data_IF_092377610413
#
_entry.id   IF_092377610413
#
_cell.length_a   1.000
_cell.length_b   1.000
_cell.length_c   1.000
_cell.angle_alpha   90.00
_cell.angle_beta   90.00
_cell.angle_gamma   90.00
#
_symmetry.space_group_name_H-M   'P 1'
#
loop_
_entity.id
_entity.type
_entity.pdbx_description
1 polymer ?
#
# COMPACT_ATOMS: atom_id res chain seq x y z
N UNK A 1 -40.86 -26.29 -39.98
CA UNK A 1 -40.53 -25.59 -39.03
C UNK A 1 -39.50 -25.60 -38.02
N UNK A 2 -38.16 -25.84 -38.22
CA UNK A 2 -37.41 -26.32 -37.27
C UNK A 2 -36.04 -25.66 -37.40
N UNK A 3 -35.51 -24.73 -38.56
CA UNK A 3 -34.01 -23.86 -38.47
C UNK A 3 -34.00 -22.35 -38.21
N UNK A 4 -35.11 -22.28 -37.33
CA UNK A 4 -35.22 -20.70 -36.88
C UNK A 4 -35.06 -20.49 -35.51
N UNK A 5 -34.16 -21.41 -34.95
CA UNK A 5 -34.14 -21.24 -33.57
C UNK A 5 -32.31 -21.54 -33.27
N UNK A 6 -31.60 -21.42 -34.36
CA UNK A 6 -30.12 -20.87 -33.77
C UNK A 6 -29.11 -19.92 -33.37
N UNK A 7 -30.34 -18.66 -33.94
CA UNK A 7 -29.04 -17.48 -34.11
C UNK A 7 -29.28 -16.20 -32.95
N UNK A 8 -30.10 -17.14 -31.63
CA UNK A 8 -30.15 -16.13 -30.86
C UNK A 8 -29.13 -16.48 -29.72
N UNK A 9 -27.90 -17.75 -29.51
CA UNK A 9 -27.55 -17.92 -28.50
C UNK A 9 -26.09 -17.40 -28.20
N UNK A 10 -25.82 -16.73 -29.36
CA UNK A 10 -24.53 -16.12 -29.32
C UNK A 10 -24.06 -14.40 -28.97
N UNK A 11 -25.17 -13.73 -28.63
CA UNK A 11 -25.25 -12.67 -27.99
C UNK A 11 -25.41 -12.41 -26.42
N UNK A 12 -24.87 -13.01 -25.62
CA UNK A 12 -25.07 -13.01 -24.52
C UNK A 12 -23.48 -13.30 -23.41
N UNK A 13 -22.74 -13.04 -24.20
CA UNK A 13 -21.33 -13.30 -23.72
C UNK A 13 -20.75 -12.15 -23.83
N UNK A 14 -20.63 -10.88 -24.21
CA UNK A 14 -19.71 -9.50 -24.08
C UNK A 14 -20.32 -9.10 -23.10
N UNK A 15 -20.15 -9.58 -21.68
CA UNK A 15 -20.38 -8.73 -20.14
C UNK A 15 -18.88 -7.93 -20.40
N UNK A 16 -19.20 -6.77 -20.39
CA UNK A 16 -18.14 -5.92 -20.70
C UNK A 16 -16.87 -6.26 -19.47
N UNK A 17 -15.84 -6.76 -19.52
CA UNK A 17 -14.72 -6.14 -18.91
C UNK A 17 -15.11 -4.64 -18.63
N UNK A 18 -15.58 -3.80 -17.86
CA UNK A 18 -14.95 -2.75 -17.96
C UNK A 18 -14.13 -3.17 -16.68
N UNK A 19 -12.52 -2.29 -17.15
CA UNK A 19 -11.53 -2.53 -16.48
C UNK A 19 -11.44 -0.94 -15.65
N UNK A 20 -12.30 -0.95 -14.80
CA UNK A 20 -12.07 0.24 -13.70
C UNK A 20 -10.27 0.87 -13.68
N UNK A 21 -10.17 2.12 -14.56
CA UNK A 21 -9.22 2.65 -14.19
C UNK A 21 -9.07 3.41 -12.73
N UNK A 22 -9.02 2.53 -11.70
CA UNK A 22 -8.91 3.18 -10.93
C UNK A 22 -7.75 3.76 -10.39
N UNK A 23 -7.68 5.40 -10.51
CA UNK A 23 -6.62 6.57 -10.95
C UNK A 23 -6.25 6.24 -9.14
N UNK A 24 -4.72 5.96 -8.78
CA UNK A 24 -4.66 5.30 -7.54
C UNK A 24 -3.89 7.03 -7.21
N UNK A 25 -4.65 7.47 -6.10
CA UNK A 25 -4.62 8.33 -5.23
C UNK A 25 -3.23 8.83 -4.44
N UNK A 26 -2.27 9.57 -4.55
CA UNK A 26 -1.16 9.84 -4.06
C UNK A 26 -1.52 10.41 -2.91
N UNK A 27 -0.69 9.36 -1.50
CA UNK A 27 -1.43 9.80 -0.32
C UNK A 27 -0.11 10.15 0.56
N UNK A 28 0.19 11.47 1.09
CA UNK A 28 1.37 11.78 2.43
C UNK A 28 0.74 11.12 3.66
N UNK A 29 1.54 10.29 4.39
CA UNK A 29 1.38 9.55 5.05
C UNK A 29 2.61 9.17 6.16
N UNK A 30 2.49 9.54 7.87
CA UNK A 30 3.49 8.93 8.03
C UNK A 30 4.21 7.63 8.25
N UNK A 31 5.36 7.70 8.24
CA UNK A 31 6.04 5.98 8.13
C UNK A 31 6.96 6.13 8.61
N UNK A 32 7.46 4.97 9.38
CA UNK A 32 8.32 4.37 10.51
C UNK A 32 8.02 2.97 10.62
N UNK A 33 9.25 2.40 11.55
CA UNK A 33 9.18 1.08 12.11
C UNK A 33 8.03 1.01 12.79
N UNK A 34 6.90 -0.26 13.08
CA UNK A 34 5.87 -0.37 12.92
C UNK A 34 6.16 -0.77 14.87
N UNK A 35 7.06 -1.27 15.15
CA UNK A 35 7.06 -1.88 16.53
C UNK A 35 7.82 -0.60 17.20
N UNK A 36 8.82 -0.02 16.86
CA UNK A 36 9.78 0.48 17.96
C UNK A 36 9.10 2.45 18.10
N UNK A 37 8.44 2.80 16.50
CA UNK A 37 7.49 3.92 16.83
C UNK A 37 5.55 3.87 16.65
N UNK A 38 5.49 3.25 15.78
CA UNK A 38 3.83 2.69 16.45
C UNK A 38 3.59 2.23 17.16
N UNK A 39 4.32 1.64 18.28
CA UNK A 39 3.62 0.60 19.12
C UNK A 39 3.19 -0.96 18.68
N UNK A 40 3.41 -1.44 17.56
CA UNK A 40 2.96 -2.52 17.09
C UNK A 40 3.01 -3.57 17.42
N UNK A 41 2.28 -4.46 17.94
CA UNK A 41 3.07 -5.70 18.86
C UNK A 41 3.05 -7.64 18.22
N UNK A 42 2.04 -7.03 17.48
CA UNK A 42 1.49 -8.20 16.19
C UNK A 42 2.96 -8.87 16.25
N UNK A 43 3.72 -8.30 15.61
CA UNK A 43 5.34 -9.44 15.49
C UNK A 43 5.93 -9.02 16.37
N UNK A 44 7.32 -9.15 16.54
CA UNK A 44 8.86 -8.68 17.08
C UNK A 44 9.51 -8.70 15.30
N UNK A 45 10.06 -7.83 15.96
CA UNK A 45 11.01 -7.38 14.74
C UNK A 45 11.24 -5.97 14.61
N UNK A 46 11.96 -5.16 13.26
CA UNK A 46 11.57 -3.56 12.68
C UNK A 46 10.87 -3.70 11.56
N UNK A 47 9.87 -3.54 11.74
CA UNK A 47 9.15 -3.50 10.38
C UNK A 47 8.85 -2.48 9.77
N UNK A 48 8.92 -1.76 8.64
CA UNK A 48 8.12 -1.14 7.97
C UNK A 48 6.72 -0.98 8.29
N UNK A 49 6.22 0.30 8.48
CA UNK A 49 4.90 0.64 8.95
C UNK A 49 4.26 2.10 8.33
N UNK A 50 3.34 1.97 7.86
CA UNK A 50 2.70 3.60 7.46
C UNK A 50 1.37 3.36 8.51
N UNK A 51 1.31 5.09 8.96
CA UNK A 51 0.07 5.21 9.23
C UNK A 51 -0.97 5.97 8.69
N UNK A 52 -2.39 5.52 8.29
CA UNK A 52 -3.10 6.20 7.46
C UNK A 52 -4.37 6.30 8.19
N UNK A 53 -4.85 7.60 8.13
CA UNK A 53 -5.98 8.10 9.36
C UNK A 53 -5.90 7.49 10.52
N UNK A 54 -4.56 8.04 10.99
CA UNK A 54 -4.66 7.37 12.70
C UNK A 54 -4.10 6.19 12.88
N UNK A 55 -4.43 5.30 12.01
CA UNK A 55 -4.52 3.62 12.65
C UNK A 55 -2.55 3.26 11.70
N UNK A 56 -2.19 2.60 12.36
CA UNK A 56 -0.88 1.86 11.71
C UNK A 56 -0.56 0.44 10.95
N UNK A 57 -0.75 0.32 9.81
CA UNK A 57 -0.33 -0.90 9.22
C UNK A 57 1.07 -1.39 8.92
N UNK A 58 1.29 -2.66 8.64
CA UNK A 58 2.61 -3.17 8.63
C UNK A 58 2.21 -2.68 7.29
N UNK A 59 3.89 -2.50 5.95
CA UNK A 59 3.72 -2.83 4.83
C UNK A 59 3.99 -3.81 3.60
N UNK A 60 3.46 -3.96 2.96
CA UNK A 60 4.01 -5.07 2.08
C UNK A 60 4.80 -4.58 1.07
N UNK A 61 5.78 -5.10 0.18
CA UNK A 61 6.00 -4.88 -1.37
C UNK A 61 7.53 -3.93 -0.72
N UNK A 62 7.87 -3.61 -0.12
CA UNK A 62 9.02 -2.74 0.50
C UNK A 62 9.48 -3.20 2.13
N UNK A 63 10.59 -2.63 2.20
CA UNK A 63 11.14 -2.91 3.91
C UNK A 63 11.83 -1.88 4.24
N UNK A 64 11.93 -1.62 5.48
CA UNK A 64 12.47 -0.67 6.07
C UNK A 64 14.33 -0.18 5.14
N UNK A 65 15.20 -1.26 5.58
CA UNK A 65 16.54 -1.21 4.98
C UNK A 65 16.49 -1.21 3.76
N UNK A 66 15.41 -1.10 3.01
CA UNK A 66 14.92 -0.22 1.11
C UNK A 66 15.00 1.19 1.23
N UNK A 67 15.28 1.45 2.39
CA UNK A 67 15.27 2.80 1.99
C UNK A 67 16.02 3.68 3.32
N UNK A 68 17.35 2.92 3.58
CA UNK A 68 18.47 3.45 4.14
C UNK A 68 18.81 2.90 5.46
N UNK A 69 20.17 3.32 5.91
CA UNK A 69 20.37 2.65 7.56
C UNK A 69 19.08 3.08 8.68
N UNK A 70 18.18 2.06 8.93
CA UNK A 70 16.79 1.99 9.95
C UNK A 70 17.15 2.75 11.21
N UNK A 71 18.80 2.34 11.69
CA UNK A 71 19.38 2.99 13.32
C UNK A 71 19.80 4.27 13.24
N UNK A 72 20.24 5.26 11.71
CA UNK A 72 20.42 6.26 11.71
C UNK A 72 19.71 7.42 12.64
N UNK A 73 19.88 8.87 12.48
CA UNK A 73 18.78 9.57 13.64
C UNK A 73 18.12 9.85 12.37
N UNK A 74 17.66 9.88 11.18
CA UNK A 74 16.83 9.85 10.24
C UNK A 74 15.96 8.51 9.88
N UNK A 75 16.97 7.10 10.69
CA UNK A 75 16.50 6.13 9.79
C UNK A 75 14.69 5.72 10.86
N UNK A 76 14.20 4.90 10.29
CA UNK A 76 12.78 4.26 10.77
C UNK A 76 12.89 3.54 11.98
N UNK A 77 13.72 3.17 12.64
CA UNK A 77 13.86 2.95 14.10
C UNK A 77 13.95 4.36 14.74
N UNK A 78 14.76 4.73 14.55
CA UNK A 78 14.72 5.94 15.18
C UNK A 78 13.50 7.50 14.88
N UNK A 79 13.34 7.32 14.01
CA UNK A 79 12.43 8.98 13.37
C UNK A 79 11.01 8.30 12.76
N UNK A 80 10.13 9.00 13.02
CA UNK A 80 8.52 8.96 12.24
C UNK A 80 8.77 10.04 11.28
N UNK A 81 8.73 9.79 10.16
CA UNK A 81 9.12 10.41 8.94
C UNK A 81 7.54 10.35 7.72
N UNK A 82 7.84 11.01 6.47
CA UNK A 82 6.45 11.10 5.62
C UNK A 82 7.00 10.45 4.47
N UNK A 83 6.03 9.87 3.77
CA UNK A 83 6.16 9.10 2.57
C UNK A 83 4.71 9.72 1.94
N UNK A 84 5.15 9.67 0.18
CA UNK A 84 4.13 9.57 -0.43
C UNK A 84 4.06 8.37 -1.26
N UNK A 85 2.40 7.36 -0.94
CA UNK A 85 2.46 6.34 -0.98
C UNK A 85 1.16 6.23 -1.79
N UNK A 86 1.48 5.11 -2.87
CA UNK A 86 -0.11 4.82 -3.11
C UNK A 86 -0.36 2.99 -2.65
N UNK A 87 -1.58 2.37 -2.69
CA UNK A 87 -1.57 0.88 -2.56
C UNK A 87 -2.91 0.80 -1.85
N UNK A 88 -2.82 -0.13 -1.02
CA UNK A 88 -4.44 -0.96 -0.67
C UNK A 88 -4.20 -1.39 0.56
N UNK A 89 -5.18 -1.54 1.55
CA UNK A 89 -5.14 -2.41 2.77
C UNK A 89 -5.29 -3.26 2.75
N UNK A 90 -5.12 -4.25 2.63
CA UNK A 90 -5.21 -6.37 2.65
C UNK A 90 -4.63 -6.92 3.66
N UNK A 91 -5.94 -7.71 4.23
CA UNK A 91 -5.72 -8.30 5.20
C UNK A 91 -4.99 -7.90 6.44
N UNK A 92 -5.49 -6.31 6.84
CA UNK A 92 -4.76 -5.42 7.63
C UNK A 92 -3.58 -5.27 7.96
N UNK A 93 -2.86 -5.42 6.28
CA UNK A 93 -1.80 -4.79 6.04
C UNK A 93 -1.47 -3.74 4.92
N UNK A 94 -0.87 -2.76 4.54
CA UNK A 94 -0.79 -1.61 3.65
C UNK A 94 0.12 -2.44 2.41
N UNK A 95 -0.78 -2.94 1.44
CA UNK A 95 0.02 -3.02 0.42
C UNK A 95 0.53 -2.65 -1.28
N UNK A 96 1.94 -2.01 -0.80
CA UNK A 96 2.56 -0.87 -1.60
C UNK A 96 2.52 -1.09 -2.50
N UNK A 97 2.16 0.01 -3.88
CA UNK A 97 3.25 -0.38 -5.23
C UNK A 97 3.38 1.01 -5.53
N UNK A 98 3.82 2.23 -4.60
CA UNK A 98 4.45 3.28 -4.86
C UNK A 98 4.53 3.97 -3.67
N UNK A 99 6.16 3.99 -3.49
CA UNK A 99 6.57 4.58 -2.53
C UNK A 99 7.71 5.34 -2.79
N UNK A 100 7.30 6.57 -2.06
CA UNK A 100 8.61 7.74 -2.24
C UNK A 100 8.73 8.44 -0.89
N UNK A 101 9.93 8.29 0.32
CA UNK A 101 9.92 8.75 1.32
C UNK A 101 10.19 10.37 1.06
N UNK A 102 9.89 11.59 1.77
CA UNK A 102 10.09 12.54 1.31
C UNK A 102 11.17 12.93 2.24
N UNK A 103 12.12 14.32 1.80
CA UNK A 103 13.44 14.67 2.89
C UNK A 103 13.00 15.15 3.90
N UNK A 104 13.46 14.93 5.12
CA UNK A 104 13.12 15.59 6.30
C UNK A 104 13.70 16.86 5.76
N UNK A 105 12.92 17.92 6.84
CA UNK A 105 13.05 19.32 6.34
C UNK A 105 14.46 19.61 7.22
N UNK A 106 15.94 19.59 7.14
CA UNK A 106 16.90 20.25 7.33
C UNK A 106 16.63 21.48 8.48
N UNK A 107 16.68 21.42 9.25
CA UNK A 107 16.87 22.83 10.31
C UNK A 107 18.07 22.90 10.27
#
# INVERSE_FOLDING_TARGET
>A
MQKLFSIVAFLFFCSTFAQENKKDDIKVVEVSCGQCKFAMTDKKGCDLAVRIDGKPYFVEGTTIDDHGDAHANDGFCSAIRKAEVVGEIKDNKFVVTYFKLLPTDKK
#
